data_IF_306201569985
#
_entry.id   IF_306201569985
#
_cell.length_a   1.000
_cell.length_b   1.000
_cell.length_c   1.000
_cell.angle_alpha   90.00
_cell.angle_beta   90.00
_cell.angle_gamma   90.00
#
_symmetry.space_group_name_H-M   'P 1'
#
loop_
_entity.id
_entity.type
_entity.pdbx_description
1 polymer ?
#
# COMPACT_ATOMS: atom_id res chain seq x y z
N UNK A 1 7.19 13.44 20.13
CA UNK A 1 5.75 12.87 19.77
C UNK A 1 5.12 14.03 19.98
N UNK A 2 3.92 14.67 18.70
CA UNK A 2 3.19 15.50 18.61
C UNK A 2 1.98 14.65 18.72
N UNK A 3 1.43 14.88 20.33
CA UNK A 3 0.06 14.77 20.53
C UNK A 3 -1.09 15.37 19.37
N UNK A 4 -2.16 14.40 19.05
CA UNK A 4 -3.55 14.76 18.99
C UNK A 4 -3.92 16.13 19.82
N UNK A 5 -4.90 17.21 18.84
CA UNK A 5 -5.14 18.31 19.95
C UNK A 5 -6.11 17.61 20.60
N UNK A 6 -6.93 16.71 21.00
CA UNK A 6 -7.18 16.13 22.25
C UNK A 6 -6.44 15.25 23.02
N UNK A 7 -5.27 15.07 22.91
CA UNK A 7 -4.47 14.53 23.69
C UNK A 7 -4.18 13.35 24.11
N UNK A 8 -4.69 12.54 22.78
CA UNK A 8 -4.49 10.49 22.59
C UNK A 8 -3.84 10.34 21.73
N UNK A 9 -2.94 9.40 22.40
CA UNK A 9 -1.75 8.58 21.41
C UNK A 9 -1.76 7.82 20.51
N UNK A 10 -1.03 8.42 19.40
CA UNK A 10 -1.28 7.37 18.28
C UNK A 10 -0.52 6.08 18.82
N UNK A 11 -1.06 5.00 18.25
CA UNK A 11 -0.44 3.93 18.20
C UNK A 11 0.32 3.91 16.95
N UNK A 12 1.27 3.26 17.30
CA UNK A 12 2.93 3.35 16.46
C UNK A 12 2.66 2.15 15.23
N UNK A 13 3.13 2.20 14.47
CA UNK A 13 2.79 0.75 13.32
C UNK A 13 4.44 1.58 12.67
N UNK A 14 4.87 0.38 11.63
CA UNK A 14 5.59 0.28 10.56
C UNK A 14 5.18 -0.92 10.09
N UNK A 15 5.07 -0.77 8.45
CA UNK A 15 4.39 -1.25 7.05
C UNK A 15 5.28 -1.57 6.28
N UNK A 16 5.78 -2.84 5.73
CA UNK A 16 6.11 -3.40 4.15
C UNK A 16 5.30 -3.27 2.83
N UNK A 17 5.12 -2.45 2.31
CA UNK A 17 4.23 -2.00 1.26
C UNK A 17 4.81 -2.68 -0.14
N UNK A 18 4.03 -3.43 -1.29
CA UNK A 18 4.56 -3.57 -2.53
C UNK A 18 3.71 -2.95 -3.70
N UNK A 19 4.93 -2.33 -4.45
CA UNK A 19 4.11 -1.98 -5.94
C UNK A 19 3.97 -3.10 -6.49
N UNK A 20 2.96 -3.91 -6.82
CA UNK A 20 2.72 -5.36 -7.54
C UNK A 20 2.60 -4.49 -8.57
N UNK A 21 3.25 -4.74 -9.78
CA UNK A 21 3.08 -4.85 -11.22
C UNK A 21 2.94 -6.37 -12.04
N UNK A 22 1.97 -6.32 -12.90
CA UNK A 22 1.82 -6.88 -13.78
C UNK A 22 2.20 -7.17 -15.18
N UNK A 23 2.23 -8.16 -15.76
CA UNK A 23 3.18 -7.71 -17.02
C UNK A 23 2.98 -6.87 -18.11
N UNK A 24 2.11 -6.24 -17.69
CA UNK A 24 1.37 -5.02 -18.75
C UNK A 24 1.42 -3.93 -17.76
N UNK A 25 2.37 -3.47 -16.72
CA UNK A 25 2.19 -2.37 -16.29
C UNK A 25 1.20 -2.07 -15.13
N UNK A 26 0.14 -2.55 -15.44
CA UNK A 26 -0.47 -2.73 -13.76
C UNK A 26 -0.68 -2.99 -12.77
N UNK A 27 -1.02 -2.09 -11.55
CA UNK A 27 -0.60 -2.66 -10.08
C UNK A 27 -1.87 -3.17 -9.41
N UNK A 28 -1.77 -4.13 -8.71
CA UNK A 28 -2.86 -4.89 -7.71
C UNK A 28 -3.01 -4.30 -6.80
N UNK A 29 -3.80 -3.65 -6.38
CA UNK A 29 -4.81 -2.84 -5.05
C UNK A 29 -5.88 -3.70 -4.95
N UNK A 30 -5.48 -3.73 -3.35
CA UNK A 30 -6.67 -4.62 -3.09
C UNK A 30 -7.41 -3.28 -2.23
N UNK A 31 -9.07 -3.97 -1.78
CA UNK A 31 -10.33 -2.70 -1.44
C UNK A 31 -10.33 -2.99 0.45
N UNK A 32 -10.55 -2.12 1.07
CA UNK A 32 -10.81 -1.74 2.09
C UNK A 32 -11.64 -1.55 2.79
N UNK A 33 -12.44 -1.21 4.02
CA UNK A 33 -13.89 -0.61 4.69
C UNK A 33 -13.51 -0.38 6.11
N UNK A 34 -14.03 0.85 5.91
CA UNK A 34 -13.52 0.88 7.53
C UNK A 34 -15.30 0.32 8.13
N UNK A 35 -14.99 -0.33 9.45
CA UNK A 35 -16.27 -1.16 9.68
C UNK A 35 -16.81 -0.04 10.66
N UNK A 36 -16.85 0.66 10.86
CA UNK A 36 -17.61 1.62 11.43
C UNK A 36 -19.09 1.87 10.37
N UNK A 37 -20.49 2.35 11.22
CA UNK A 37 -21.57 2.38 10.01
C UNK A 37 -21.05 3.91 9.03
N UNK A 38 -21.31 3.87 8.02
CA UNK A 38 -20.67 4.65 7.01
C UNK A 38 -19.35 4.61 6.95
N UNK A 39 -18.70 4.19 7.05
CA UNK A 39 -17.56 4.31 6.79
C UNK A 39 -17.02 3.62 5.72
N UNK A 40 -15.69 4.64 4.87
CA UNK A 40 -15.46 4.88 3.40
C UNK A 40 -14.76 3.42 2.88
N UNK A 41 -14.79 3.09 1.99
CA UNK A 41 -13.84 1.88 0.57
C UNK A 41 -12.75 3.20 0.89
N UNK A 42 -11.68 2.50 0.66
CA UNK A 42 -10.30 2.80 -0.17
C UNK A 42 -9.75 1.63 -0.83
N UNK A 43 -8.54 1.89 -1.61
CA UNK A 43 -7.99 0.76 -2.43
C UNK A 43 -6.20 1.28 -1.48
N UNK A 44 -5.62 0.08 -1.48
CA UNK A 44 -3.94 0.06 -1.66
C UNK A 44 -3.91 -0.44 -1.62
N UNK A 45 -1.97 -0.97 -1.56
CA UNK A 45 -1.19 -1.89 -2.16
C UNK A 45 -1.03 -3.18 -1.23
N UNK A 46 -1.10 -4.00 -1.90
CA UNK A 46 -0.15 -5.44 -1.50
C UNK A 46 0.90 -4.78 -0.17
N UNK A 47 0.79 -5.86 0.85
CA UNK A 47 1.42 -5.84 2.26
C UNK A 47 0.55 -5.38 3.26
N UNK A 48 1.43 -5.57 4.69
CA UNK A 48 1.11 -5.31 5.22
C UNK A 48 1.85 -4.89 6.93
N UNK A 49 1.75 -5.30 7.90
CA UNK A 49 2.16 -5.13 9.59
C UNK A 49 3.61 -5.98 9.73
N UNK A 50 4.85 -4.82 9.90
CA UNK A 50 5.65 -5.76 10.35
C UNK A 50 5.73 -5.88 11.47
N UNK A 51 6.24 -7.16 12.14
CA UNK A 51 6.05 -8.25 13.93
C UNK A 51 6.55 -7.67 14.12
N UNK A 52 7.36 -7.92 15.46
CA UNK A 52 8.55 -7.63 16.55
C UNK A 52 9.71 -8.02 16.17
N UNK A 53 10.39 -7.65 15.62
CA UNK A 53 11.73 -7.87 15.66
C UNK A 53 11.84 -8.12 13.87
N UNK A 54 11.08 -8.20 13.12
CA UNK A 54 11.00 -8.60 11.57
C UNK A 54 11.89 -7.45 10.62
N UNK A 55 12.73 -8.16 9.65
CA UNK A 55 13.34 -7.12 9.12
C UNK A 55 11.68 -6.44 7.93
N UNK A 56 11.77 -5.91 7.12
CA UNK A 56 10.85 -5.09 6.29
C UNK A 56 10.64 -5.70 5.20
N UNK A 57 11.91 -6.28 4.50
CA UNK A 57 11.55 -7.14 3.37
C UNK A 57 11.06 -8.53 3.64
N UNK A 58 11.18 -9.22 4.86
CA UNK A 58 11.14 -10.58 5.40
C UNK A 58 9.42 -10.06 5.40
N UNK A 59 8.40 -8.90 5.78
CA UNK A 59 7.01 -8.45 6.33
C UNK A 59 7.03 -8.49 4.56
N UNK A 60 7.04 -7.90 4.03
CA UNK A 60 6.87 -8.15 2.36
C UNK A 60 7.08 -9.73 1.77
N UNK A 61 7.84 -10.13 2.05
CA UNK A 61 8.03 -11.35 1.87
C UNK A 61 6.84 -11.96 1.99
N UNK A 62 6.45 -12.21 3.43
CA UNK A 62 5.24 -13.22 3.72
C UNK A 62 3.72 -12.18 3.44
N UNK A 63 3.52 -11.17 3.27
CA UNK A 63 2.49 -10.29 2.83
C UNK A 63 1.90 -10.76 1.68
N UNK A 64 3.26 -10.60 0.85
CA UNK A 64 2.82 -11.56 -0.70
C UNK A 64 2.37 -12.72 -0.52
N UNK A 65 3.06 -13.27 -0.09
CA UNK A 65 2.27 -14.56 -0.48
C UNK A 65 1.22 -15.07 0.65
N UNK A 66 0.97 -14.49 1.61
CA UNK A 66 -0.31 -14.19 2.08
C UNK A 66 -1.45 -13.67 1.53
N UNK A 67 -1.76 -12.75 1.01
CA UNK A 67 -2.62 -12.06 0.44
C UNK A 67 -2.49 -12.31 -1.28
N UNK A 68 -1.83 -12.56 -1.88
CA UNK A 68 -1.80 -13.24 -3.54
C UNK A 68 -1.65 -14.34 -3.89
N UNK A 69 -1.25 -15.27 -2.38
CA UNK A 69 -0.23 -16.96 -3.13
C UNK A 69 0.76 -16.81 -3.52
N UNK A 70 1.45 -15.89 -4.23
CA UNK A 70 2.81 -15.72 -4.56
C UNK A 70 4.21 -16.14 -3.72
N UNK A 71 4.60 -17.09 -3.89
CA UNK A 71 5.81 -17.41 -2.93
C UNK A 71 7.19 -17.47 -3.84
N UNK A 72 7.81 -16.33 -3.60
CA UNK A 72 8.78 -15.46 -4.47
C UNK A 72 9.98 -15.36 -3.11
N UNK A 73 11.24 -15.78 -3.43
CA UNK A 73 12.39 -15.37 -2.77
C UNK A 73 12.18 -14.26 -2.51
N UNK A 74 12.84 -13.05 -1.40
CA UNK A 74 13.05 -12.06 -0.89
C UNK A 74 14.17 -11.36 -1.92
N UNK A 75 15.17 -11.97 -2.48
CA UNK A 75 15.60 -11.13 -3.44
C UNK A 75 14.72 -10.49 -5.27
N UNK A 76 13.33 -11.09 -5.30
CA UNK A 76 12.75 -10.78 -6.47
C UNK A 76 11.89 -9.71 -5.94
N UNK A 77 11.88 -9.16 -4.90
CA UNK A 77 11.38 -7.87 -4.62
C UNK A 77 12.44 -6.96 -4.11
N UNK A 78 11.86 -5.91 -5.90
CA UNK A 78 13.08 -4.80 -6.09
C UNK A 78 13.21 -3.50 -5.00
N UNK A 79 14.04 -2.90 -5.01
CA UNK A 79 14.45 -1.78 -4.09
C UNK A 79 13.50 -0.96 -3.51
N UNK A 80 13.93 -0.43 -2.45
CA UNK A 80 12.95 0.63 -1.88
C UNK A 80 12.42 1.87 -2.47
N UNK A 81 11.54 2.09 -2.99
CA UNK A 81 10.96 3.28 -3.89
C UNK A 81 10.47 4.41 -3.39
N UNK A 82 10.07 4.37 -2.15
CA UNK A 82 9.34 5.53 -1.64
C UNK A 82 9.12 5.43 -0.47
N UNK A 83 8.94 6.16 0.36
CA UNK A 83 8.87 6.27 1.88
C UNK A 83 7.56 7.01 2.13
N UNK A 84 6.74 6.92 3.22
CA UNK A 84 6.29 8.12 3.59
C UNK A 84 5.57 7.67 5.35
N UNK A 85 5.12 8.51 6.50
CA UNK A 85 4.52 8.38 7.68
C UNK A 85 3.24 8.58 7.17
N UNK A 86 2.10 7.82 7.23
CA UNK A 86 0.92 8.52 7.57
C UNK A 86 -0.18 8.33 9.23
N UNK A 87 -1.26 9.42 9.39
CA UNK A 87 -1.91 9.40 10.35
C UNK A 87 -3.77 9.20 9.96
N UNK A 88 -3.83 7.96 10.64
CA UNK A 88 -4.95 7.89 10.27
C UNK A 88 -6.09 7.03 11.17
N UNK A 89 -7.12 6.94 11.36
CA UNK A 89 -8.18 6.25 12.49
C UNK A 89 -9.18 5.39 11.56
N UNK A 90 -8.68 3.63 12.27
CA UNK A 90 -9.68 2.90 11.89
C UNK A 90 -9.89 2.35 13.01
N UNK A 91 -11.35 2.16 12.88
CA UNK A 91 -12.07 1.01 14.08
C UNK A 91 -12.18 2.41 15.41
N UNK A 92 -12.01 3.46 15.24
CA UNK A 92 -11.97 3.88 16.41
C UNK A 92 -10.40 4.26 16.97
N UNK A 93 -9.51 3.34 16.37
CA UNK A 93 -8.80 3.98 16.89
C UNK A 93 -7.56 4.48 16.01
N UNK A 94 -6.61 5.46 16.59
CA UNK A 94 -5.87 6.71 15.89
C UNK A 94 -4.18 5.78 15.92
N UNK A 95 -3.76 5.71 14.51
CA UNK A 95 -2.63 5.49 13.89
C UNK A 95 -1.97 6.06 13.23
N UNK A 96 -0.45 6.30 13.97
CA UNK A 96 0.73 6.55 13.06
C UNK A 96 1.42 5.75 12.70
N UNK A 97 1.80 5.41 11.08
CA UNK A 97 2.39 4.34 10.58
C UNK A 97 3.46 5.11 9.56
N UNK A 98 4.78 4.08 10.24
CA UNK A 98 5.45 4.21 8.82
C UNK A 98 5.35 3.50 7.88
N UNK A 99 5.32 3.90 6.40
CA UNK A 99 5.25 2.06 5.43
C UNK A 99 6.65 2.61 4.03
N UNK A 100 7.02 2.01 4.20
CA UNK A 100 8.37 1.28 2.90
C UNK A 100 7.40 0.64 2.34
N UNK A 101 7.84 0.87 0.56
CA UNK A 101 7.55 0.79 -0.74
C UNK A 101 8.21 0.47 -1.41
N UNK A 102 8.42 -1.59 -1.78
CA UNK A 102 9.15 -1.82 -2.71
C UNK A 102 8.55 -2.29 -4.53
N UNK A 103 9.41 -2.43 -5.35
CA UNK A 103 8.94 -2.23 -6.62
C UNK A 103 9.00 -3.58 -7.30
N UNK A 104 7.63 -4.70 -7.55
CA UNK A 104 8.17 -6.05 -7.95
C UNK A 104 7.26 -6.15 -9.17
N UNK A 105 8.10 -6.23 -10.60
CA UNK A 105 7.43 -6.81 -11.64
C UNK A 105 7.24 -8.33 -12.10
N UNK A 106 5.93 -8.57 -12.20
CA UNK A 106 5.72 -10.00 -12.12
C UNK A 106 6.11 -10.64 -13.89
N UNK A 107 6.11 -11.60 -13.82
CA UNK A 107 6.44 -11.97 -15.79
C UNK A 107 4.68 -12.48 -15.54
N UNK A 108 4.58 -13.18 -16.88
CA UNK A 108 3.12 -13.04 -17.88
C UNK A 108 2.81 -14.39 -16.90
N UNK A 109 3.63 -15.68 -16.25
CA UNK A 109 3.68 -16.67 -15.25
C UNK A 109 2.73 -16.24 -14.07
N UNK A 110 3.89 -15.73 -13.68
CA UNK A 110 3.64 -15.09 -12.22
C UNK A 110 2.06 -14.26 -12.08
N UNK A 111 1.90 -13.44 -12.89
CA UNK A 111 0.53 -12.77 -12.98
C UNK A 111 -0.53 -13.70 -13.19
N UNK A 112 -0.26 -14.84 -14.19
CA UNK A 112 -1.91 -16.06 -14.08
C UNK A 112 -1.74 -16.68 -12.70
N UNK A 113 -0.47 -16.84 -11.68
CA UNK A 113 -0.35 -17.82 -10.77
C UNK A 113 -1.04 -17.09 -9.54
N UNK A 114 -0.97 -15.46 -9.21
CA UNK A 114 -1.82 -14.51 -8.36
C UNK A 114 -3.46 -15.19 -7.91
N UNK A 115 -3.51 -15.45 -6.60
CA UNK A 115 -4.16 -15.54 -5.83
C UNK A 115 -4.92 -14.83 -4.92
N UNK A 116 -5.77 -13.84 -5.29
CA UNK A 116 -5.85 -12.51 -4.22
C UNK A 116 -6.43 -13.43 -2.86
N UNK A 117 -6.41 -13.90 -1.68
CA UNK A 117 -6.60 -14.18 -0.73
C UNK A 117 -8.34 -12.95 -0.56
N UNK A 118 -9.26 -13.88 -0.59
CA UNK A 118 -10.68 -13.13 -0.37
C UNK A 118 -11.12 -12.46 1.13
N UNK A 119 -9.94 -12.95 2.64
CA UNK A 119 -9.84 -13.04 3.61
C UNK A 119 -9.61 -11.06 3.35
N UNK A 120 -8.15 -10.99 2.96
CA UNK A 120 -7.72 -9.65 2.93
C UNK A 120 -8.27 -8.73 1.56
N UNK A 121 -8.67 -9.17 0.50
CA UNK A 121 -9.64 -8.63 -0.23
C UNK A 121 -10.70 -8.77 -0.22
N UNK A 122 -11.62 -8.61 0.92
CA UNK A 122 -12.71 -8.93 1.32
C UNK A 122 -13.55 -8.31 0.75
N UNK A 123 -13.58 -6.62 0.09
CA UNK A 123 -14.27 -5.87 -0.84
C UNK A 123 -13.96 -5.29 -1.86
N UNK A 124 -12.92 -6.63 -2.48
CA UNK A 124 -12.31 -6.54 -3.62
C UNK A 124 -10.58 -6.45 -4.21
N UNK A 125 -10.59 -6.68 -5.00
CA UNK A 125 -9.20 -6.00 -5.42
C UNK A 125 -9.03 -5.88 -7.03
N UNK A 126 -8.34 -5.60 -7.77
CA UNK A 126 -8.33 -4.88 -9.20
C UNK A 126 -6.85 -4.58 -9.35
N UNK A 127 -6.44 -5.00 -11.09
CA UNK A 127 -5.45 -4.86 -11.58
C UNK A 127 -5.39 -2.89 -12.22
N UNK A 128 -5.22 -2.47 -11.70
CA UNK A 128 -5.28 -0.48 -12.33
C UNK A 128 -4.17 -0.49 -13.09
N UNK A 129 -4.72 0.13 -14.54
CA UNK A 129 -3.81 1.26 -15.13
C UNK A 129 -3.74 2.24 -14.38
N UNK A 130 -2.50 3.28 -15.54
CA UNK A 130 -2.22 4.22 -14.46
C UNK A 130 -3.20 5.15 -15.46
N UNK A 131 -3.86 5.05 -16.11
CA UNK A 131 -5.08 5.96 -16.69
C UNK A 131 -6.42 5.41 -15.85
N UNK A 132 -6.54 4.43 -15.35
CA UNK A 132 -7.85 4.31 -14.36
C UNK A 132 -7.31 5.02 -13.35
N UNK A 133 -6.58 4.74 -12.40
CA UNK A 133 -6.01 5.30 -11.36
C UNK A 133 -5.72 6.85 -11.73
N UNK A 134 -5.57 7.50 -12.37
CA UNK A 134 -5.57 9.48 -12.92
C UNK A 134 -7.18 9.55 -12.68
N UNK A 135 -7.96 8.56 -13.62
CA UNK A 135 -9.15 9.01 -13.86
C UNK A 135 -10.28 8.79 -12.85
N UNK A 136 -9.66 8.14 -11.79
CA UNK A 136 -11.06 7.06 -10.83
C UNK A 136 -11.12 8.04 -9.76
N UNK A 137 -12.39 8.38 -9.39
CA UNK A 137 -13.07 9.16 -8.15
C UNK A 137 -12.94 8.09 -6.54
N UNK A 138 -12.41 7.20 -6.75
CA UNK A 138 -12.20 6.29 -5.11
C UNK A 138 -11.04 6.66 -4.46
N UNK A 139 -11.14 6.48 -3.75
CA UNK A 139 -9.97 6.86 -2.44
C UNK A 139 -9.16 5.80 -2.70
N UNK A 140 -7.81 6.42 -3.16
CA UNK A 140 -6.52 5.58 -3.28
C UNK A 140 -5.72 6.25 -2.07
N UNK A 141 -4.50 4.77 -2.08
CA UNK A 141 -3.48 5.23 -1.05
C UNK A 141 -2.30 4.43 -1.62
N UNK A 142 -1.40 5.66 -1.51
CA UNK A 142 -1.17 6.74 -1.21
C UNK A 142 -1.57 8.00 -2.39
N UNK A 143 -2.27 8.44 -1.96
CA UNK A 143 -3.26 9.52 -2.95
C UNK A 143 -2.71 9.82 -4.80
N UNK A 144 -1.10 9.74 -4.63
CA UNK A 144 -0.63 10.15 -5.56
C UNK A 144 -0.11 9.28 -6.12
N UNK A 145 -0.88 8.17 -6.07
CA UNK A 145 -0.07 6.76 -7.01
C UNK A 145 -0.05 6.83 -8.72
N UNK A 146 -1.32 7.35 -8.81
CA UNK A 146 -0.77 7.56 -10.52
C UNK A 146 0.47 8.41 -10.64
N UNK A 147 0.28 9.54 -10.14
CA UNK A 147 1.87 10.57 -10.55
C UNK A 147 3.03 9.52 -10.21
N UNK A 148 2.76 9.26 -9.04
CA UNK A 148 4.07 8.78 -8.79
C UNK A 148 4.36 6.89 -9.69
N UNK A 149 3.75 6.36 -9.93
CA UNK A 149 3.76 5.39 -10.60
C UNK A 149 4.42 5.67 -11.84
N UNK A 150 3.38 6.29 -13.04
CA UNK A 150 3.67 7.54 -13.99
C UNK A 150 5.31 7.45 -14.05
N UNK A 151 6.11 8.25 -13.32
CA UNK A 151 7.30 8.41 -12.99
C UNK A 151 8.34 7.17 -12.42
N UNK A 152 8.22 5.98 -11.69
CA UNK A 152 8.50 5.29 -11.78
C UNK A 152 8.28 4.09 -12.95
N UNK A 153 7.28 4.23 -13.77
CA UNK A 153 7.57 3.17 -15.08
C UNK A 153 8.30 3.84 -16.02
N UNK A 154 8.41 5.53 -16.24
CA UNK A 154 9.21 6.07 -17.50
C UNK A 154 10.37 5.75 -16.94
N UNK A 155 10.71 6.12 -15.83
CA UNK A 155 12.45 6.71 -15.39
C UNK A 155 12.94 5.32 -14.40
N UNK A 156 12.07 4.59 -14.10
CA UNK A 156 12.46 3.84 -13.27
C UNK A 156 13.07 4.06 -11.30
N UNK A 157 13.44 2.61 -10.67
CA UNK A 157 13.55 3.43 -9.48
C UNK A 157 14.60 4.43 -9.56
N UNK A 158 14.62 5.53 -8.86
CA UNK A 158 15.59 6.63 -8.28
C UNK A 158 16.45 6.44 -7.71
N UNK A 159 18.10 6.28 -7.74
CA UNK A 159 19.32 6.54 -6.49
C UNK A 159 18.40 6.21 -5.39
N UNK A 160 17.42 6.55 -4.81
CA UNK A 160 17.30 6.88 -3.37
C UNK A 160 15.64 6.67 -3.30
N UNK A 161 15.39 6.71 -2.55
CA UNK A 161 13.77 6.27 -2.04
C UNK A 161 13.07 7.99 -2.43
N UNK A 162 11.91 7.54 -3.00
CA UNK A 162 10.89 9.36 -2.77
C UNK A 162 10.64 9.09 -1.43
N UNK A 163 11.26 10.28 -0.35
CA UNK A 163 9.85 10.50 0.77
C UNK A 163 9.08 11.37 0.34
N UNK A 164 7.69 10.98 0.31
CA UNK A 164 6.46 11.13 0.85
C UNK A 164 5.96 12.34 1.86
N UNK A 165 7.02 12.13 3.11
CA UNK A 165 6.50 12.61 4.15
C UNK A 165 5.75 12.21 4.87
N UNK A 166 4.76 13.20 5.67
CA UNK A 166 3.99 13.09 6.92
C UNK A 166 2.59 13.68 6.21
N UNK A 167 1.64 12.55 6.14
CA UNK A 167 0.26 12.93 5.43
C UNK A 167 -0.70 12.30 6.69
N UNK A 168 -1.82 12.77 6.76
CA UNK A 168 -3.02 12.55 7.56
C UNK A 168 -4.32 12.36 6.59
N UNK A 169 -4.39 10.90 6.41
CA UNK A 169 -5.28 9.99 5.24
C UNK A 169 -6.77 10.55 6.12
N UNK A 170 -6.75 10.81 7.51
CA UNK A 170 -8.50 11.37 7.62
C UNK A 170 -8.52 12.50 7.11
N UNK A 171 -7.82 13.59 6.99
CA UNK A 171 -8.26 14.62 6.25
C UNK A 171 -8.90 14.90 4.94
N UNK A 172 -8.28 14.08 4.40
CA UNK A 172 -8.59 13.50 2.70
C UNK A 172 -10.08 13.07 2.38
N UNK A 173 -10.79 12.08 3.74
CA UNK A 173 -11.74 11.52 3.72
C UNK A 173 -13.22 12.85 4.41
N UNK A 174 -12.62 13.97 4.20
CA UNK A 174 -13.56 15.03 5.31
C UNK A 174 -13.46 15.75 3.65
N UNK A 175 -12.99 15.77 2.52
CA UNK A 175 -13.45 16.60 0.88
C UNK A 175 -14.13 15.61 0.28
N UNK A 176 -14.48 14.74 0.20
CA UNK A 176 -15.72 14.11 -0.86
C UNK A 176 -16.94 14.24 -0.34
#
# INVERSE_FOLDING_TARGET
MTPHPDGTPYALRSTSRILLLDNRDRLLLLCSRDPRPGGGRWWFTVGGGTEEGEDPLAAATRELREETGLDLPAERLGPLVMTRTTRFTFDGRRFRQSEEYRLLRLTAAETAAVRVDPGEARFGHHWWSVAELADSDQVIRPRRLAALLTVLLRDGPGPTPLDLGEVDDDADLALN
#
